data_IF_070768184928
#
_entry.id   IF_070768184928
#
_cell.length_a   1.000
_cell.length_b   1.000
_cell.length_c   1.000
_cell.angle_alpha   90.00
_cell.angle_beta   90.00
_cell.angle_gamma   90.00
#
_symmetry.space_group_name_H-M   'P 1'
#
loop_
_entity.id
_entity.type
_entity.pdbx_description
1 polymer ?
#
# COMPACT_ATOMS: atom_id res chain seq x y z
N UNK A 1 10.43 -25.14 -0.95
CA UNK A 1 10.00 -23.91 -1.00
C UNK A 1 9.85 -22.67 -0.38
N UNK A 2 10.23 -21.81 -0.33
CA UNK A 2 10.28 -20.82 0.75
C UNK A 2 8.94 -20.34 1.62
N UNK A 3 9.08 -20.80 2.92
CA UNK A 3 8.22 -20.99 4.07
C UNK A 3 7.62 -19.14 4.23
N UNK A 4 6.81 -18.44 3.50
CA UNK A 4 6.29 -17.40 3.63
C UNK A 4 5.05 -17.14 4.96
N UNK A 5 5.09 -16.36 5.73
CA UNK A 5 4.29 -15.98 7.11
C UNK A 5 3.21 -14.98 6.85
N UNK A 6 3.24 -14.64 6.03
CA UNK A 6 2.53 -13.33 5.96
C UNK A 6 1.96 -12.78 4.16
N UNK A 7 1.47 -12.64 3.72
CA UNK A 7 0.67 -12.09 2.30
C UNK A 7 -0.14 -10.63 2.60
N UNK A 8 0.02 -9.97 1.06
CA UNK A 8 0.13 -8.92 0.97
C UNK A 8 -0.02 -8.62 -0.36
N UNK A 9 -2.15 -7.86 -0.42
CA UNK A 9 -1.97 -7.53 -1.46
C UNK A 9 -1.17 -5.76 -1.52
N UNK A 10 -0.93 -4.74 -3.14
CA UNK A 10 -0.27 -3.92 -3.08
C UNK A 10 -0.42 -3.29 -4.42
N UNK A 11 0.07 -1.93 -4.46
CA UNK A 11 -0.06 -0.91 -5.68
C UNK A 11 1.04 -0.23 -5.46
N UNK A 12 1.95 -0.66 -6.18
CA UNK A 12 3.12 0.02 -5.80
C UNK A 12 3.05 1.53 -6.80
N UNK A 13 3.68 2.39 -6.30
CA UNK A 13 3.65 3.93 -6.95
C UNK A 13 4.54 3.89 -7.98
N UNK A 14 4.35 4.49 -9.08
CA UNK A 14 4.98 5.14 -10.27
C UNK A 14 6.09 6.00 -10.33
N UNK A 15 7.24 4.95 -10.77
CA UNK A 15 9.00 5.43 -10.09
C UNK A 15 9.08 7.03 -10.20
N UNK A 16 8.12 7.91 -10.89
CA UNK A 16 8.15 9.15 -11.08
C UNK A 16 7.64 10.07 -9.56
N UNK A 17 6.97 8.94 -8.77
CA UNK A 17 6.41 9.55 -7.66
C UNK A 17 6.97 8.97 -6.60
N UNK A 18 7.64 7.64 -6.68
CA UNK A 18 7.71 7.04 -5.57
C UNK A 18 9.24 7.67 -5.15
N UNK A 19 10.12 8.02 -6.44
CA UNK A 19 11.51 8.90 -5.82
C UNK A 19 11.48 9.73 -4.57
N UNK A 20 10.65 10.99 -4.20
CA UNK A 20 10.79 11.66 -3.42
C UNK A 20 10.52 11.06 -1.91
N UNK A 21 9.51 10.40 -1.97
CA UNK A 21 8.73 9.62 -1.01
C UNK A 21 9.63 8.50 -0.53
N UNK A 22 10.55 7.52 -1.55
CA UNK A 22 11.65 6.52 -1.39
C UNK A 22 12.30 7.36 -0.49
N UNK A 23 13.47 9.09 -1.01
CA UNK A 23 13.94 8.95 -0.21
C UNK A 23 13.91 9.81 1.60
N UNK A 24 12.53 10.33 1.49
CA UNK A 24 12.37 10.23 2.64
C UNK A 24 11.92 9.26 3.32
N UNK A 25 11.36 8.00 2.88
CA UNK A 25 11.62 6.59 3.98
C UNK A 25 12.94 5.65 4.43
N UNK A 26 13.92 6.10 3.43
CA UNK A 26 15.08 6.18 3.53
C UNK A 26 16.33 7.31 4.64
N UNK A 27 15.63 8.34 4.70
CA UNK A 27 16.21 9.04 5.50
C UNK A 27 15.21 8.79 7.39
N UNK A 28 14.37 8.35 7.24
CA UNK A 28 12.71 8.42 7.74
C UNK A 28 12.58 7.46 8.61
N UNK A 29 13.10 6.04 8.03
CA UNK A 29 12.35 4.66 8.25
C UNK A 29 13.40 3.70 7.23
N UNK A 30 14.57 4.10 6.94
CA UNK A 30 15.66 3.06 6.45
C UNK A 30 15.09 1.69 6.84
N UNK A 31 14.65 1.02 7.67
CA UNK A 31 14.22 -0.57 7.62
C UNK A 31 13.13 -0.62 7.00
N UNK A 32 11.82 0.13 6.53
CA UNK A 32 10.61 -0.27 5.96
C UNK A 32 11.35 -0.06 4.85
N UNK A 33 11.98 1.24 4.54
CA UNK A 33 12.63 1.28 3.10
C UNK A 33 13.21 0.14 2.36
N UNK A 34 14.25 -0.63 2.97
CA UNK A 34 14.58 -1.98 2.74
C UNK A 34 13.91 -2.84 2.49
N UNK A 35 12.89 -3.04 3.27
CA UNK A 35 11.54 -4.12 3.21
C UNK A 35 10.71 -4.27 1.62
N UNK A 36 10.08 -3.07 1.49
CA UNK A 36 9.22 -2.66 0.40
C UNK A 36 9.13 -1.45 -0.07
N UNK A 37 9.37 -1.55 -1.35
CA UNK A 37 9.20 -0.29 -1.85
C UNK A 37 8.15 0.56 -1.67
N UNK A 38 7.82 2.27 -2.03
CA UNK A 38 6.23 2.34 -1.89
C UNK A 38 5.34 2.31 -2.37
N UNK A 39 4.22 2.22 -1.90
CA UNK A 39 3.16 1.54 -2.33
C UNK A 39 1.57 1.93 -1.53
N UNK A 40 0.58 1.55 -2.23
CA UNK A 40 -0.67 1.38 -1.29
C UNK A 40 -1.08 0.44 -1.19
N UNK A 41 -1.64 0.04 -0.02
CA UNK A 41 -1.68 -1.66 0.65
C UNK A 41 -3.72 -1.75 0.37
N UNK A 42 -3.70 -2.80 -0.48
CA UNK A 42 -5.25 -3.42 -1.11
C UNK A 42 -6.14 -4.09 -0.10
N UNK A 43 -4.67 -5.07 0.75
CA UNK A 43 -5.05 -6.43 1.91
C UNK A 43 -3.88 -5.98 2.45
N UNK A 44 -3.91 -6.11 4.07
CA UNK A 44 -3.15 -6.27 5.12
C UNK A 44 -3.28 -7.89 4.98
N UNK A 45 -2.01 -8.65 5.71
CA UNK A 45 -2.20 -9.68 6.10
C UNK A 45 -3.33 -10.43 6.96
N UNK A 46 -3.52 -9.52 8.06
CA UNK A 46 -4.50 -9.56 8.93
C UNK A 46 -5.51 -9.59 8.21
N UNK A 47 -6.30 -8.66 7.42
CA UNK A 47 -7.54 -8.63 6.53
C UNK A 47 -7.88 -9.98 6.18
N UNK A 48 -6.83 -10.19 5.12
CA UNK A 48 -7.06 -11.67 4.66
C UNK A 48 -5.91 -12.62 4.50
N UNK A 49 -5.85 -13.30 5.75
CA UNK A 49 -4.92 -14.67 6.08
C UNK A 49 -4.63 -15.70 5.36
N UNK A 50 -5.89 -15.99 4.84
CA UNK A 50 -5.64 -17.01 3.90
C UNK A 50 -5.45 -16.92 2.74
N UNK A 51 -4.00 -16.57 2.09
CA UNK A 51 -3.16 -16.93 0.72
C UNK A 51 -3.89 -17.09 -0.33
N UNK A 52 -3.86 -18.29 -0.23
CA UNK A 52 -4.62 -18.66 -1.87
C UNK A 52 -5.70 -18.13 -1.94
N UNK A 53 -6.70 -17.81 -0.70
CA UNK A 53 -8.05 -17.22 -1.26
C UNK A 53 -7.79 -15.71 -1.64
N UNK A 54 -6.53 -15.00 -1.02
CA UNK A 54 -6.14 -13.45 -1.30
C UNK A 54 -5.91 -13.25 -2.84
N UNK A 55 -4.85 -14.13 -3.55
CA UNK A 55 -4.47 -14.70 -4.61
C UNK A 55 -5.49 -14.84 -5.57
N UNK A 56 -6.36 -15.62 -5.29
CA UNK A 56 -8.13 -15.61 -5.86
C UNK A 56 -8.62 -14.46 -6.48
N UNK A 57 -9.01 -14.17 -4.89
CA UNK A 57 -9.96 -12.70 -5.03
C UNK A 57 -9.31 -11.33 -5.52
N UNK A 58 -7.78 -11.26 -5.43
CA UNK A 58 -6.99 -10.42 -6.08
C UNK A 58 -7.16 -10.64 -7.81
N UNK A 59 -6.87 -11.60 -8.55
CA UNK A 59 -6.84 -12.20 -9.68
C UNK A 59 -8.24 -12.22 -9.91
N UNK A 60 -9.93 -12.31 -9.48
CA UNK A 60 -10.82 -11.77 -9.99
C UNK A 60 -11.15 -10.59 -10.06
N UNK A 61 -10.77 -10.00 -8.92
CA UNK A 61 -10.62 -8.43 -8.60
C UNK A 61 -10.38 -7.68 -9.95
N UNK A 62 -8.92 -7.81 -10.20
CA UNK A 62 -8.34 -7.08 -11.10
C UNK A 62 -9.02 -7.40 -12.51
N UNK A 63 -9.39 -8.86 -13.25
CA UNK A 63 -10.59 -9.11 -14.10
C UNK A 63 -11.38 -8.20 -14.36
N UNK A 64 -12.14 -7.38 -13.23
CA UNK A 64 -13.33 -6.82 -13.13
C UNK A 64 -12.94 -5.09 -13.27
N UNK A 65 -11.72 -4.98 -12.42
CA UNK A 65 -11.62 -3.67 -12.45
C UNK A 65 -10.69 -2.81 -13.48
N UNK A 66 -11.56 -1.70 -14.03
CA UNK A 66 -10.22 -0.95 -14.92
C UNK A 66 -8.83 -0.44 -14.35
N UNK A 67 -7.82 0.27 -14.92
CA UNK A 67 -7.26 1.29 -14.12
C UNK A 67 -7.72 2.53 -13.77
N UNK A 68 -7.48 3.00 -12.74
CA UNK A 68 -8.34 4.18 -11.78
C UNK A 68 -7.31 4.84 -11.25
N UNK A 69 -7.50 6.12 -10.91
CA UNK A 69 -7.29 7.06 -10.55
C UNK A 69 -6.30 7.30 -9.11
N UNK A 70 -5.89 7.24 -8.21
CA UNK A 70 -4.98 7.60 -6.94
C UNK A 70 -4.56 8.78 -6.84
N UNK A 71 -4.71 10.02 -5.95
CA UNK A 71 -4.19 11.45 -6.09
C UNK A 71 -3.61 11.12 -4.68
N UNK A 72 -1.91 11.09 -4.33
CA UNK A 72 -1.42 11.90 -3.65
C UNK A 72 -1.79 12.96 -2.62
N UNK A 73 -2.37 12.89 -1.53
CA UNK A 73 -3.07 14.29 -0.44
C UNK A 73 -1.89 14.39 0.53
N UNK A 74 -2.03 15.38 1.65
CA UNK A 74 -1.49 15.39 2.36
C UNK A 74 -0.98 14.24 3.62
N UNK A 75 0.57 14.80 4.38
CA UNK A 75 1.06 13.76 5.59
C UNK A 75 -0.59 14.01 6.49
N UNK A 76 -0.45 12.61 6.98
CA UNK A 76 -1.26 12.42 8.31
C UNK A 76 -0.90 11.23 9.53
N UNK A 77 -1.43 11.03 10.60
CA UNK A 77 -0.91 10.35 10.94
C UNK A 77 -1.81 8.95 11.65
N UNK A 78 -1.78 8.16 12.04
CA UNK A 78 -2.07 7.28 13.00
C UNK A 78 -3.16 7.56 14.31
N UNK A 79 -3.63 8.94 14.34
CA UNK A 79 -4.33 9.10 15.64
C UNK A 79 -2.99 10.20 16.23
N UNK A 80 -2.55 9.59 16.18
CA UNK A 80 -0.44 10.07 16.54
C UNK A 80 0.51 10.13 15.57
N UNK A 81 1.51 10.81 15.53
CA UNK A 81 2.57 10.39 14.91
C UNK A 81 3.53 9.18 14.97
N UNK A 82 3.24 8.97 16.51
CA UNK A 82 4.24 8.14 17.45
C UNK A 82 3.43 6.54 16.71
N UNK A 83 2.13 6.52 15.98
CA UNK A 83 1.24 5.53 15.75
C UNK A 83 1.42 5.44 14.17
N UNK A 84 2.57 6.09 13.61
CA UNK A 84 2.71 5.65 12.03
C UNK A 84 2.58 7.15 11.30
N UNK A 85 3.00 7.48 10.49
CA UNK A 85 2.98 8.46 9.45
C UNK A 85 2.95 8.36 8.16
N UNK A 86 1.88 8.90 7.52
CA UNK A 86 1.63 8.89 5.91
C UNK A 86 1.24 10.00 5.13
N UNK A 87 1.93 9.22 3.70
CA UNK A 87 0.46 10.30 2.96
C UNK A 87 -0.52 9.49 2.22
N UNK A 88 -1.56 10.16 2.56
CA UNK A 88 -2.49 9.97 2.52
C UNK A 88 -2.78 9.93 0.89
N UNK A 89 -3.81 8.87 0.98
CA UNK A 89 -3.95 8.96 -1.29
C UNK A 89 -5.24 8.72 -1.34
N UNK A 90 -5.94 9.72 -2.15
CA UNK A 90 -7.69 9.78 -2.55
C UNK A 90 -7.61 8.68 -3.58
N UNK A 91 -8.87 8.25 -3.52
CA UNK A 91 -9.38 7.37 -4.19
C UNK A 91 -10.31 8.27 -5.39
N UNK A 92 -9.41 8.72 -6.59
CA UNK A 92 -10.78 9.73 -7.09
C UNK A 92 -11.61 9.02 -7.82
N UNK A 93 -11.50 7.59 -8.16
CA UNK A 93 -12.58 7.07 -9.11
C UNK A 93 -13.57 6.28 -8.33
N UNK A 94 -13.73 5.97 -6.83
CA UNK A 94 -14.30 5.20 -6.34
C UNK A 94 -13.57 3.87 -6.93
N UNK A 95 -12.92 3.62 -7.86
CA UNK A 95 -12.53 2.35 -8.07
C UNK A 95 -11.31 1.58 -7.13
N UNK A 96 -10.90 1.89 -6.35
CA UNK A 96 -9.91 1.41 -5.50
C UNK A 96 -10.65 0.84 -4.11
N UNK A 97 -11.98 1.35 -3.65
CA UNK A 97 -13.01 0.91 -2.66
C UNK A 97 -13.38 -0.08 -3.32
N UNK A 98 -13.66 -0.15 -4.56
CA UNK A 98 -14.88 -0.82 -5.02
C UNK A 98 -13.37 -2.62 -5.02
N UNK A 99 -12.39 -2.48 -5.49
CA UNK A 99 -11.18 -3.40 -5.68
C UNK A 99 -10.89 -3.98 -4.26
N UNK A 100 -10.86 -3.30 -3.01
CA UNK A 100 -10.72 -3.82 -1.91
C UNK A 100 -12.01 -4.31 -1.18
N UNK A 101 -13.17 -3.99 -1.58
CA UNK A 101 -14.32 -4.40 -0.83
C UNK A 101 -14.64 -6.08 -1.64
N UNK A 102 -14.12 -5.85 -2.61
CA UNK A 102 -14.21 -7.32 -3.56
C UNK A 102 -13.26 -8.55 -3.22
N UNK A 103 -12.12 -8.01 -3.03
CA UNK A 103 -10.65 -8.55 -2.42
C UNK A 103 -10.65 -8.96 -0.84
N UNK A 104 -11.73 -8.31 -0.13
CA UNK A 104 -12.10 -8.25 1.29
C UNK A 104 -13.55 -8.76 2.04
N UNK A 105 -13.90 -8.99 0.90
CA UNK A 105 -15.29 -9.66 1.36
C UNK A 105 -15.38 -11.18 1.72
N UNK A 106 -16.06 -11.08 2.96
CA UNK A 106 -16.33 -12.68 3.52
C UNK A 106 -15.87 -13.77 3.07
N UNK A 107 -15.06 -14.80 3.83
CA UNK A 107 -14.30 -14.15 4.85
C UNK A 107 -13.31 -13.63 5.85
N UNK A 108 -12.65 -12.67 4.36
CA UNK A 108 -11.24 -11.60 5.25
C UNK A 108 -12.67 -10.82 5.52
N UNK A 109 -11.76 -9.94 6.49
CA UNK A 109 -12.44 -8.45 6.85
C UNK A 109 -11.53 -7.28 6.81
N UNK A 110 -12.36 -6.70 6.18
CA UNK A 110 -11.91 -4.94 6.11
C UNK A 110 -11.74 -4.12 7.63
N UNK A 111 -10.79 -4.01 7.99
CA UNK A 111 -10.06 -3.05 8.74
C UNK A 111 -10.34 -1.75 8.40
N UNK A 112 -10.93 -0.98 7.80
CA UNK A 112 -11.39 0.35 7.27
C UNK A 112 -10.65 1.23 7.59
N UNK A 113 -9.01 0.64 6.95
CA UNK A 113 -8.16 1.75 6.76
C UNK A 113 -7.81 2.40 5.44
N UNK A 114 -7.84 3.80 5.59
CA UNK A 114 -7.68 4.73 4.69
C UNK A 114 -6.64 4.61 3.35
N UNK A 115 -6.78 4.81 2.07
CA UNK A 115 -5.80 4.32 1.38
C UNK A 115 -4.56 5.41 1.57
N UNK A 116 -3.66 4.80 2.09
CA UNK A 116 -2.18 5.29 2.39
C UNK A 116 -1.12 5.14 1.56
N UNK A 117 0.44 5.52 1.81
CA UNK A 117 1.55 5.62 1.65
C UNK A 117 2.32 5.61 2.70
N UNK A 118 2.76 4.61 3.24
CA UNK A 118 3.49 4.95 5.03
C UNK A 118 4.51 5.20 4.76
N UNK A 119 5.54 6.85 5.51
CA UNK A 119 6.61 7.24 5.54
C UNK A 119 7.74 6.63 6.27
N UNK A 120 6.75 6.32 7.50
CA UNK A 120 7.26 6.09 9.08
C UNK A 120 6.43 5.19 9.52
N UNK A 121 6.74 3.89 9.91
CA UNK A 121 5.79 2.75 10.18
C UNK A 121 6.41 2.62 11.92
N UNK A 122 5.46 2.70 12.90
CA UNK A 122 6.05 2.36 14.08
C UNK A 122 6.50 0.70 15.04
N UNK A 123 6.77 -0.10 13.69
CA UNK A 123 7.81 -1.26 13.58
C UNK A 123 9.04 -1.13 13.83
N UNK A 124 9.29 -0.18 12.66
CA UNK A 124 10.81 -0.12 12.24
C UNK A 124 11.56 0.99 12.35
N UNK A 125 10.49 2.36 12.84
CA UNK A 125 11.27 3.57 13.07
C UNK A 125 10.17 4.12 14.31
N UNK A 126 11.15 4.32 15.73
CA UNK A 126 10.24 5.48 16.61
C UNK A 126 10.37 7.02 16.25
N UNK A 127 10.25 7.63 14.77
CA UNK A 127 11.41 9.02 14.41
C UNK A 127 9.85 9.24 13.53
N UNK A 128 8.20 8.85 14.31
CA UNK A 128 7.13 9.59 13.67
C UNK A 128 7.08 10.95 14.45
N UNK A 129 7.47 10.87 15.63
CA UNK A 129 6.98 12.31 16.16
C UNK A 129 8.21 13.20 15.41
N UNK A 130 9.27 13.08 15.63
CA UNK A 130 10.34 13.69 14.87
C UNK A 130 10.12 14.29 13.51
N UNK A 131 9.66 13.22 12.80
CA UNK A 131 9.19 13.33 11.25
C UNK A 131 7.88 14.39 11.26
N UNK A 132 7.26 14.23 12.15
CA UNK A 132 5.98 14.92 12.00
C UNK A 132 6.22 16.71 12.56
N UNK A 133 7.42 16.65 13.01
CA UNK A 133 7.63 17.94 13.47
C UNK A 133 8.54 18.90 12.60
N UNK A 134 9.34 18.14 11.90
CA UNK A 134 10.68 18.52 11.13
C UNK A 134 10.81 18.08 9.36
N UNK A 135 9.93 16.78 8.96
CA UNK A 135 9.65 16.54 7.86
C UNK A 135 9.55 17.36 6.34
N UNK A 136 9.00 18.27 6.60
CA UNK A 136 8.75 19.77 5.50
C UNK A 136 7.76 18.79 4.19
N UNK A 137 8.18 17.88 3.90
CA UNK A 137 7.37 17.55 2.54
C UNK A 137 6.03 17.87 2.40
N UNK A 138 5.47 18.32 1.10
CA UNK A 138 4.57 18.39 1.52
C UNK A 138 3.90 17.73 -0.34
N UNK A 139 3.19 16.41 -0.51
CA UNK A 139 3.00 15.67 -2.03
C UNK A 139 2.56 16.79 -2.38
N UNK A 140 2.44 16.96 -3.79
CA UNK A 140 1.86 18.48 -4.91
C UNK A 140 0.66 17.75 -5.76
N UNK A 141 -0.58 17.20 -4.80
CA UNK A 141 -1.90 16.89 -5.15
C UNK A 141 -1.93 15.99 -6.42
N UNK A 142 -0.45 15.11 -6.76
CA UNK A 142 0.25 14.16 -7.93
C UNK A 142 -0.98 13.34 -7.74
N UNK A 143 -1.45 12.94 -9.40
CA UNK A 143 -1.86 11.75 -9.88
C UNK A 143 -1.48 10.88 -10.11
N UNK A 144 -1.55 9.17 -10.48
CA UNK A 144 -1.41 8.31 -11.06
C UNK A 144 -1.92 7.24 -11.08
N UNK A 145 -1.90 6.65 -12.05
CA UNK A 145 -2.73 5.16 -12.53
C UNK A 145 -2.30 4.25 -11.99
N UNK A 146 -3.46 3.29 -11.08
CA UNK A 146 -2.94 2.04 -10.93
C UNK A 146 -3.59 1.42 -11.86
N UNK A 147 -2.77 0.64 -12.46
CA UNK A 147 -2.23 0.04 -13.34
C UNK A 147 -2.80 -2.24 -13.17
N UNK A 148 -1.86 -2.31 -12.04
CA UNK A 148 -1.81 -3.68 -11.59
C UNK A 148 -1.94 -3.76 -9.91
N UNK A 149 -2.76 -4.52 -9.35
CA UNK A 149 -2.19 -5.00 -8.21
C UNK A 149 -1.46 -6.18 -8.51
N UNK A 150 -0.52 -6.18 -7.14
CA UNK A 150 0.52 -7.25 -6.71
C UNK A 150 0.30 -7.90 -5.55
N UNK A 151 1.03 -9.13 -5.90
CA UNK A 151 1.11 -10.14 -4.75
C UNK A 151 2.39 -10.05 -4.15
N UNK A 152 2.46 -9.68 -2.91
CA UNK A 152 3.63 -9.70 -2.26
C UNK A 152 3.73 -10.61 -0.94
N UNK A 153 4.71 -11.73 -0.89
CA UNK A 153 5.12 -12.13 0.50
C UNK A 153 6.36 -11.67 1.30
N UNK A 154 5.84 -12.05 3.11
CA UNK A 154 7.53 -11.84 3.65
C UNK A 154 7.97 -12.73 3.59
N UNK A 155 9.79 -12.95 3.43
CA UNK A 155 10.49 -14.03 3.06
C UNK A 155 11.45 -13.48 4.34
N UNK A 156 11.28 -13.34 5.48
CA UNK A 156 11.79 -13.20 7.18
C UNK A 156 12.66 -11.67 6.76
N UNK A 157 13.22 -11.45 5.56
CA UNK A 157 14.06 -9.64 5.43
C UNK A 157 13.34 -8.76 4.77
N UNK A 158 12.68 -9.12 3.73
CA UNK A 158 11.81 -8.19 2.75
C UNK A 158 10.52 -9.03 2.42
N UNK A 159 9.70 -7.76 1.37
CA UNK A 159 8.81 -8.46 0.94
C UNK A 159 9.00 -8.62 -0.28
N UNK A 160 8.88 -9.64 -1.31
CA UNK A 160 9.00 -10.27 -2.45
C UNK A 160 7.82 -10.38 -3.14
N UNK A 161 8.04 -9.65 -4.60
CA UNK A 161 6.87 -9.92 -5.44
C UNK A 161 6.54 -11.31 -5.82
N UNK A 162 5.42 -11.89 -5.45
CA UNK A 162 5.20 -13.38 -6.38
C UNK A 162 4.19 -13.58 -7.47
N UNK A 163 3.37 -12.63 -7.69
CA UNK A 163 2.65 -12.50 -8.89
C UNK A 163 2.08 -10.91 -8.91
N UNK A 164 1.87 -10.34 -10.45
CA UNK A 164 1.56 -9.07 -11.22
C UNK A 164 -0.10 -9.28 -11.51
N UNK A 165 -1.28 -8.96 -11.13
CA UNK A 165 -2.38 -8.62 -12.15
C UNK A 165 -2.70 -7.47 -13.35
N UNK A 166 -2.63 -7.25 -14.19
CA UNK A 166 -3.15 -6.07 -14.36
C UNK A 166 -4.72 -5.96 -14.36
N UNK A 167 -5.12 -4.91 -14.23
CA UNK A 167 -6.36 -4.17 -14.41
C UNK A 167 -6.90 -4.06 -15.49
N UNK A 168 -8.11 -4.78 -16.22
CA UNK A 168 -7.93 -5.46 -17.28
C UNK A 168 -9.40 -5.00 -18.27
N UNK A 169 -10.01 -4.84 -17.13
CA UNK A 169 -12.10 -4.83 -17.83
C UNK A 169 -12.14 -3.65 -18.46
N UNK A 170 -12.24 -3.86 -19.87
CA UNK A 170 -13.19 -2.91 -20.63
C UNK A 170 -14.55 -2.10 -20.38
N UNK A 171 -14.98 -1.54 -20.56
CA UNK A 171 -16.36 -0.86 -20.72
C UNK A 171 -17.35 -1.45 -21.84
#
# INVERSE_FOLDING_TARGET
MADYRDYHATIFLAPELAGPIEALRREWDPDMAAQIAAHVTVAYPREAPIADLLVDRVREASERSRPFRLRLGGIACFGRPEHGVYVAVEDVDGEYRMLREHVLRPPSQDAAFPAHVTLVHPRTSHRGLDFWERGGYQPQNQEFTAKEVAITAFDGARWVVLATYTLAATR
#
